data_IF_222310355118
#
_entry.id   IF_222310355118
#
_cell.length_a   1.000
_cell.length_b   1.000
_cell.length_c   1.000
_cell.angle_alpha   90.00
_cell.angle_beta   90.00
_cell.angle_gamma   90.00
#
_symmetry.space_group_name_H-M   'P 1'
#
loop_
_entity.id
_entity.type
_entity.pdbx_description
1 polymer ?
#
# COMPACT_ATOMS: atom_id res chain seq x y z
N UNK A 1 0.46 -8.31 0.05
CA UNK A 1 0.64 -7.11 -1.03
C UNK A 1 0.61 -5.56 -0.24
N UNK A 2 -0.69 -5.66 -0.43
CA UNK A 2 -1.21 -4.81 0.54
C UNK A 2 0.05 -4.28 2.10
N UNK A 3 -0.32 -4.95 2.85
CA UNK A 3 0.78 -5.14 3.98
C UNK A 3 2.01 -5.29 3.89
N UNK A 4 2.23 -5.80 2.71
CA UNK A 4 3.62 -5.14 2.53
C UNK A 4 4.08 -3.67 2.74
N UNK A 5 3.55 -2.91 2.15
CA UNK A 5 3.63 -1.33 1.89
C UNK A 5 3.25 -0.81 3.21
N UNK A 6 2.17 -1.28 3.74
CA UNK A 6 2.00 -1.08 5.24
C UNK A 6 3.46 -1.22 6.38
N UNK A 7 4.11 -2.10 5.98
CA UNK A 7 5.02 -2.62 7.03
C UNK A 7 5.88 -1.44 6.73
N UNK A 8 6.65 -1.40 5.31
CA UNK A 8 7.58 -0.37 5.14
C UNK A 8 7.22 1.20 5.18
N UNK A 9 5.54 1.24 5.64
CA UNK A 9 5.34 2.69 5.90
C UNK A 9 5.20 2.68 7.60
N UNK A 10 4.56 1.68 8.48
CA UNK A 10 4.83 2.16 9.80
C UNK A 10 6.05 1.73 10.86
N UNK A 11 6.87 0.35 10.09
CA UNK A 11 7.99 -0.02 11.04
C UNK A 11 9.04 1.05 11.11
N UNK A 12 9.32 1.54 10.22
CA UNK A 12 10.54 2.59 10.26
C UNK A 12 10.03 3.90 10.74
N UNK A 13 8.97 4.32 10.80
CA UNK A 13 8.21 5.45 11.67
C UNK A 13 8.19 5.07 13.21
N UNK A 14 7.67 3.65 13.47
CA UNK A 14 7.34 3.27 15.06
C UNK A 14 8.64 3.39 16.09
N UNK A 15 10.14 2.99 15.17
CA UNK A 15 11.58 2.78 15.49
C UNK A 15 12.29 3.80 14.83
N UNK A 16 12.26 4.26 14.36
CA UNK A 16 13.76 5.17 13.83
C UNK A 16 14.30 5.68 14.89
N UNK A 17 13.60 6.86 15.59
CA UNK A 17 13.88 7.11 16.36
C UNK A 17 14.51 6.33 17.96
N UNK A 18 14.51 5.23 18.10
CA UNK A 18 15.34 4.28 19.09
C UNK A 18 16.23 3.44 18.04
N UNK A 19 15.95 3.19 16.76
CA UNK A 19 17.05 2.20 16.33
C UNK A 19 16.86 2.93 14.92
N UNK A 20 17.94 4.00 15.18
CA UNK A 20 18.33 4.98 13.54
C UNK A 20 18.93 3.35 12.43
N UNK A 21 18.98 2.54 12.60
CA UNK A 21 19.42 1.70 11.15
C UNK A 21 18.01 1.26 10.83
N UNK A 22 17.04 1.27 11.39
CA UNK A 22 15.64 1.06 10.41
C UNK A 22 14.90 2.11 9.70
N UNK A 23 15.96 3.26 9.60
CA UNK A 23 16.01 4.15 8.61
C UNK A 23 15.76 3.72 6.94
N UNK A 24 16.84 2.87 7.14
CA UNK A 24 17.16 2.26 5.54
C UNK A 24 15.42 1.56 5.02
N UNK A 25 15.24 0.92 6.17
CA UNK A 25 13.78 -0.08 5.73
C UNK A 25 12.17 1.43 5.30
N UNK A 26 12.97 2.75 5.48
CA UNK A 26 12.21 3.82 4.96
C UNK A 26 12.32 4.03 3.14
N UNK A 27 12.09 2.99 2.87
CA UNK A 27 12.10 2.78 1.21
C UNK A 27 11.09 4.26 0.34
N UNK A 28 9.90 4.37 0.66
CA UNK A 28 8.94 5.21 0.64
C UNK A 28 9.72 6.59 0.97
N UNK A 29 10.55 7.10 1.79
CA UNK A 29 11.13 7.99 2.03
C UNK A 29 10.31 9.38 3.06
N UNK A 30 9.24 8.58 3.83
CA UNK A 30 7.77 9.45 3.95
C UNK A 30 8.64 10.50 5.19
N UNK A 31 8.70 11.34 5.49
CA UNK A 31 8.46 13.15 5.78
C UNK A 31 8.73 12.61 7.20
N UNK A 32 7.97 12.11 7.78
CA UNK A 32 7.70 11.93 9.53
C UNK A 32 7.42 10.55 9.90
N UNK A 33 7.54 10.60 10.94
CA UNK A 33 7.19 8.80 12.16
C UNK A 33 5.25 9.25 12.08
N UNK A 34 5.19 10.59 12.43
CA UNK A 34 3.43 11.04 12.83
C UNK A 34 2.81 10.92 11.52
N UNK A 35 3.01 11.93 10.37
CA UNK A 35 2.44 11.86 9.26
C UNK A 35 2.81 10.47 8.06
N UNK A 36 3.45 9.38 8.05
CA UNK A 36 3.84 8.38 7.97
C UNK A 36 2.75 7.24 8.37
N UNK A 37 2.24 7.44 10.24
CA UNK A 37 1.39 6.53 10.74
C UNK A 37 -0.03 7.33 9.68
N UNK A 38 -0.01 8.55 9.74
CA UNK A 38 -1.72 9.33 9.25
C UNK A 38 -1.45 8.78 7.96
N UNK A 39 -0.91 8.40 7.05
CA UNK A 39 -0.72 8.47 5.61
C UNK A 39 -1.29 7.04 5.02
N UNK A 40 -0.72 6.29 5.97
CA UNK A 40 -0.83 4.73 6.17
C UNK A 40 -2.30 4.34 6.43
N UNK A 41 -3.18 4.93 7.61
CA UNK A 41 -4.29 4.74 8.22
C UNK A 41 -5.22 5.25 7.13
N UNK A 42 -4.90 6.89 6.62
CA UNK A 42 -5.89 7.29 5.31
C UNK A 42 -6.09 6.63 4.03
N UNK A 43 -5.07 5.90 3.62
CA UNK A 43 -4.94 4.94 2.88
C UNK A 43 -5.87 3.84 2.94
N UNK A 44 -6.11 3.63 4.30
CA UNK A 44 -6.85 1.96 4.60
C UNK A 44 -8.45 2.37 4.36
N UNK A 45 -8.24 3.38 4.96
CA UNK A 45 -9.75 4.04 4.89
C UNK A 45 -10.35 4.44 3.24
N UNK A 46 -9.58 5.03 2.22
CA UNK A 46 -9.73 5.20 1.40
C UNK A 46 -10.03 4.04 0.06
N UNK A 47 -8.84 3.12 0.52
CA UNK A 47 -9.01 2.00 -0.64
C UNK A 47 -9.96 0.89 -0.60
N UNK A 48 -10.41 0.73 1.01
CA UNK A 48 -11.96 -0.03 1.07
C UNK A 48 -12.78 0.17 0.18
N UNK A 49 -13.53 1.39 0.68
CA UNK A 49 -14.82 2.03 -0.20
C UNK A 49 -14.43 2.28 -1.44
N UNK A 50 -13.11 2.53 -2.08
CA UNK A 50 -12.42 2.40 -3.65
C UNK A 50 -12.97 0.62 -4.10
N UNK A 51 -12.86 0.05 -3.13
CA UNK A 51 -12.49 -1.69 -3.62
C UNK A 51 -14.17 -2.57 -3.52
N UNK A 52 -15.17 -1.80 -2.87
CA UNK A 52 -16.20 -2.60 -2.43
C UNK A 52 -17.38 -2.48 -4.06
N UNK A 53 -17.00 -1.38 -4.70
CA UNK A 53 -17.54 -1.51 -6.26
C UNK A 53 -17.38 -2.92 -7.02
N UNK A 54 -15.75 -3.25 -6.97
CA UNK A 54 -15.06 -4.57 -7.75
C UNK A 54 -15.16 -5.62 -6.85
N UNK A 55 -15.58 -5.69 -5.23
CA UNK A 55 -15.75 -7.05 -4.71
C UNK A 55 -17.36 -6.94 -5.45
N UNK A 56 -18.15 -5.97 -5.81
CA UNK A 56 -19.67 -6.40 -5.72
C UNK A 56 -20.00 -6.54 -7.19
N UNK A 57 -19.40 -6.20 -8.14
CA UNK A 57 -19.77 -6.60 -9.70
C UNK A 57 -19.02 -8.16 -9.46
N UNK A 58 -18.14 -8.40 -8.56
CA UNK A 58 -17.34 -9.41 -9.63
C UNK A 58 -16.20 -9.41 -10.35
N UNK A 59 -15.42 -10.68 -11.07
CA UNK A 59 -14.25 -10.47 -11.74
C UNK A 59 -14.95 -11.60 -13.00
N UNK A 60 -15.39 -10.53 -14.02
CA UNK A 60 -15.46 -11.52 -15.26
C UNK A 60 -14.50 -12.90 -15.78
N UNK A 61 -15.35 -14.12 -15.09
CA UNK A 61 -14.73 -15.47 -15.71
C UNK A 61 -14.29 -15.04 -17.29
N UNK A 62 -13.20 -15.58 -17.69
CA UNK A 62 -12.39 -15.93 -18.80
C UNK A 62 -12.32 -17.31 -18.66
N UNK A 63 -12.72 -18.41 -20.12
CA UNK A 63 -12.78 -19.83 -19.85
C UNK A 63 -11.16 -19.64 -20.84
N UNK A 64 -9.70 -19.66 -19.80
CA UNK A 64 -8.73 -20.21 -19.97
C UNK A 64 -7.93 -21.36 -18.81
N UNK A 65 -6.93 -21.98 -19.38
CA UNK A 65 -6.50 -23.21 -18.56
C UNK A 65 -5.97 -22.29 -16.81
N UNK A 66 -6.34 -23.04 -15.81
CA UNK A 66 -5.86 -22.81 -14.44
C UNK A 66 -4.50 -21.99 -14.12
N UNK A 67 -3.80 -22.77 -14.73
CA UNK A 67 -2.09 -21.80 -14.51
C UNK A 67 -2.10 -20.72 -15.34
N UNK A 68 -2.76 -20.61 -17.14
CA UNK A 68 -2.80 -19.34 -17.56
C UNK A 68 -3.44 -18.02 -16.68
N UNK A 69 -4.80 -18.57 -15.81
CA UNK A 69 -5.64 -17.60 -15.11
C UNK A 69 -5.05 -17.21 -13.59
N UNK A 70 -4.20 -18.40 -13.30
CA UNK A 70 -3.60 -17.65 -11.84
C UNK A 70 -2.22 -16.84 -12.26
N UNK A 71 -1.65 -17.45 -13.46
CA UNK A 71 -0.69 -16.06 -13.50
C UNK A 71 -0.80 -14.87 -14.37
N UNK A 72 -2.12 -14.66 -14.76
CA UNK A 72 -2.73 -13.42 -15.32
C UNK A 72 -3.37 -12.82 -14.08
N UNK A 73 -3.86 -13.34 -12.76
CA UNK A 73 -4.25 -12.66 -11.55
C UNK A 73 -3.78 -12.53 -10.70
N UNK A 74 -2.07 -13.02 -10.53
CA UNK A 74 -1.03 -12.78 -9.92
C UNK A 74 -0.41 -11.27 -10.54
N UNK A 75 -0.22 -11.39 -11.91
CA UNK A 75 0.24 -10.07 -12.14
C UNK A 75 -0.66 -8.63 -11.71
N UNK A 76 -1.98 -9.07 -12.86
CA UNK A 76 -2.55 -8.26 -12.00
C UNK A 76 -3.22 -7.54 -11.01
N UNK A 77 -3.63 -8.73 -9.88
CA UNK A 77 -3.53 -7.89 -8.96
C UNK A 77 -2.61 -8.07 -7.70
N UNK A 78 -1.84 -9.22 -8.27
CA UNK A 78 -0.72 -9.01 -7.05
C UNK A 78 0.19 -7.97 -7.64
N UNK A 79 0.76 -8.06 -8.72
CA UNK A 79 1.42 -6.54 -9.00
C UNK A 79 0.96 -4.93 -9.00
N UNK A 80 -0.71 -4.87 -9.20
CA UNK A 80 -1.43 -4.19 -8.77
C UNK A 80 -1.86 -3.32 -7.12
N UNK A 81 -1.58 -5.05 -6.83
CA UNK A 81 -1.85 -4.62 -4.92
C UNK A 81 -0.63 -4.44 -3.92
N UNK A 82 0.44 -4.31 -5.11
CA UNK A 82 1.83 -4.35 -4.21
C UNK A 82 2.00 -2.91 -4.84
N UNK A 83 1.72 -2.57 -6.13
CA UNK A 83 2.21 -0.98 -6.39
C UNK A 83 1.33 -0.03 -6.00
N UNK A 84 0.25 0.06 -6.04
CA UNK A 84 -0.96 0.77 -5.37
C UNK A 84 -0.91 1.89 -4.27
N UNK A 85 -0.34 0.83 -3.41
CA UNK A 85 -0.16 1.17 -1.95
C UNK A 85 1.17 2.02 -1.56
N UNK A 86 2.40 1.69 -2.35
CA UNK A 86 3.26 2.32 -2.02
C UNK A 86 3.18 3.81 -2.26
N UNK A 87 2.36 4.33 -4.07
CA UNK A 87 2.07 4.94 -4.27
C UNK A 87 1.70 5.65 -3.88
N UNK A 88 0.21 5.39 -3.48
CA UNK A 88 -0.97 5.67 -2.62
C UNK A 88 -0.58 6.30 -0.73
N UNK A 89 0.05 5.49 -0.72
CA UNK A 89 0.69 6.19 0.98
C UNK A 89 1.71 7.23 0.86
N UNK A 90 2.47 7.14 -0.27
CA UNK A 90 2.91 8.36 -0.56
C UNK A 90 2.55 9.57 -1.22
N UNK A 91 1.81 9.54 -1.91
CA UNK A 91 0.90 10.99 -2.19
C UNK A 91 0.20 11.08 -1.13
N UNK A 92 -0.16 9.87 -0.08
CA UNK A 92 -0.81 10.85 0.89
C UNK A 92 -0.09 11.82 1.82
N UNK A 93 0.94 11.36 2.17
CA UNK A 93 1.93 11.72 2.55
C UNK A 93 2.13 13.00 2.64
N UNK A 94 2.59 13.10 0.99
CA UNK A 94 3.09 14.30 0.70
C UNK A 94 2.13 15.61 0.45
N UNK A 95 0.61 15.01 0.33
CA UNK A 95 -0.60 16.01 1.49
C UNK A 95 -0.15 16.14 2.56
N UNK A 96 -0.38 15.27 3.46
CA UNK A 96 -0.18 15.28 4.61
C UNK A 96 0.70 16.02 5.30
N UNK A 97 2.08 16.00 4.92
CA UNK A 97 3.45 16.27 5.33
C UNK A 97 3.58 17.83 5.03
N UNK A 98 2.49 18.61 4.44
CA UNK A 98 2.63 19.88 4.26
C UNK A 98 1.52 20.87 5.68
N UNK A 99 1.05 19.89 6.16
CA UNK A 99 0.20 20.23 6.95
C UNK A 99 0.52 19.85 8.72
N UNK A 100 1.49 19.36 8.85
CA UNK A 100 2.13 18.83 9.81
C UNK A 100 3.36 18.68 10.55
#
# INVERSE_FOLDING_TARGET
>A
ANDVAKYFAIVPALFMTSIPALQSLNIMHLSSPESAILSAVIFNAIIIPMLIPLALKGVAYKPIGASALLRRNLLVYGLGGLIIPFVGIKLIDLLVSNLV
#
